data_IF_279540692437
#
_entry.id   IF_279540692437
#
_cell.length_a   1.000
_cell.length_b   1.000
_cell.length_c   1.000
_cell.angle_alpha   90.00
_cell.angle_beta   90.00
_cell.angle_gamma   90.00
#
_symmetry.space_group_name_H-M   'P 1'
#
loop_
_entity.id
_entity.type
_entity.pdbx_description
1 polymer ?
#
# COMPACT_ATOMS: atom_id res chain seq x y z
N UNK A 1 -6.09 -43.60 6.04
CA UNK A 1 -6.15 -42.65 7.29
C UNK A 1 -6.66 -41.19 6.55
N UNK A 2 -7.32 -40.69 7.72
CA UNK A 2 -7.51 -39.23 7.22
C UNK A 2 -6.30 -38.33 6.76
N UNK A 3 -6.33 -37.13 5.46
CA UNK A 3 -5.18 -36.49 5.31
C UNK A 3 -4.61 -35.17 6.31
N UNK A 4 -3.43 -35.69 6.54
CA UNK A 4 -2.84 -34.43 7.75
C UNK A 4 -3.26 -33.26 6.49
N UNK A 5 -3.85 -32.67 7.03
CA UNK A 5 -3.57 -31.30 6.20
C UNK A 5 -2.80 -30.12 7.14
N UNK A 6 -1.70 -29.81 6.62
CA UNK A 6 -0.19 -29.36 6.96
C UNK A 6 -0.23 -27.81 7.36
N UNK A 7 -1.55 -27.25 7.19
CA UNK A 7 -1.42 -25.78 7.37
C UNK A 7 -1.06 -25.61 8.81
N UNK A 8 -0.43 -24.85 9.02
CA UNK A 8 0.11 -24.18 10.33
C UNK A 8 0.14 -22.43 9.78
N UNK A 9 -0.97 -22.13 10.91
CA UNK A 9 -0.64 -20.41 11.13
C UNK A 9 0.16 -19.38 12.25
N UNK A 10 0.68 -18.96 11.45
CA UNK A 10 1.84 -17.82 12.34
C UNK A 10 1.23 -16.84 12.67
N UNK A 11 0.43 -15.97 13.85
CA UNK A 11 0.60 -14.90 14.53
C UNK A 11 1.46 -14.11 14.88
N UNK A 12 1.90 -13.09 14.52
CA UNK A 12 2.29 -12.43 15.26
C UNK A 12 1.76 -10.92 15.41
N UNK A 13 1.27 -11.17 16.89
CA UNK A 13 0.45 -9.56 17.41
C UNK A 13 1.02 -8.24 17.65
N UNK A 14 0.88 -7.50 16.61
CA UNK A 14 1.32 -6.08 17.06
C UNK A 14 -0.02 -5.17 17.85
N UNK A 15 0.10 -4.33 18.38
CA UNK A 15 -0.99 -3.84 19.32
C UNK A 15 -1.31 -2.37 18.76
N UNK A 16 -2.72 -2.53 18.19
CA UNK A 16 -3.66 -1.66 17.72
C UNK A 16 -3.59 -0.12 18.09
N UNK A 17 -3.29 -0.16 19.19
CA UNK A 17 -3.34 0.97 20.15
C UNK A 17 -2.15 2.03 19.80
N UNK A 18 -0.99 1.42 19.88
CA UNK A 18 0.41 2.23 19.20
C UNK A 18 0.25 2.32 18.29
N UNK A 19 -0.34 2.20 16.97
CA UNK A 19 -0.34 2.51 15.41
C UNK A 19 -1.42 3.52 15.48
N UNK A 20 -2.52 4.40 16.65
CA UNK A 20 -3.80 5.01 16.27
C UNK A 20 -3.62 5.91 17.03
N UNK A 21 -2.32 5.83 18.16
CA UNK A 21 -2.70 7.11 19.66
C UNK A 21 -1.06 7.81 19.61
N UNK A 22 0.18 7.83 18.71
CA UNK A 22 0.97 8.12 18.73
C UNK A 22 1.58 9.35 18.01
N UNK A 23 0.89 10.94 18.79
CA UNK A 23 1.94 11.78 18.13
C UNK A 23 2.93 11.90 18.14
N UNK A 24 3.90 11.34 17.77
CA UNK A 24 5.67 11.24 17.72
C UNK A 24 6.04 12.48 17.08
N UNK A 25 6.08 13.70 17.33
CA UNK A 25 6.48 14.63 16.90
C UNK A 25 7.84 14.70 17.00
N UNK A 26 9.07 13.93 15.73
CA UNK A 26 10.30 14.22 15.05
C UNK A 26 10.42 15.49 14.43
N UNK A 27 10.81 17.10 15.27
CA UNK A 27 10.97 17.71 14.77
C UNK A 27 12.37 17.99 13.60
N UNK A 28 13.00 16.55 13.96
CA UNK A 28 14.58 16.46 13.44
C UNK A 28 14.35 16.83 11.70
N UNK A 29 15.43 17.49 11.27
CA UNK A 29 15.68 17.80 9.40
C UNK A 29 16.40 16.73 9.33
N UNK A 30 15.46 15.90 8.01
CA UNK A 30 16.58 14.69 7.62
C UNK A 30 17.46 15.58 7.20
N UNK A 31 18.98 14.94 7.20
CA UNK A 31 19.72 15.76 6.63
C UNK A 31 21.13 15.01 5.65
N UNK A 32 19.63 14.24 5.17
CA UNK A 32 20.27 13.13 3.67
C UNK A 32 19.80 13.83 2.34
N UNK A 33 20.58 15.01 2.17
CA UNK A 33 20.28 15.71 0.97
C UNK A 33 21.66 15.24 -0.17
N UNK A 34 21.38 14.75 -1.14
CA UNK A 34 21.92 13.89 -2.26
C UNK A 34 21.03 14.68 -3.53
N UNK A 35 21.86 15.12 -4.25
CA UNK A 35 21.74 16.32 -5.31
C UNK A 35 20.79 15.20 -6.46
N UNK A 36 20.19 15.64 -7.15
CA UNK A 36 19.28 14.96 -8.73
C UNK A 36 19.69 14.08 -9.16
N UNK A 37 18.31 12.84 -9.46
CA UNK A 37 18.31 12.07 -9.94
C UNK A 37 18.06 12.40 -11.55
N UNK A 38 18.38 13.25 -12.00
CA UNK A 38 17.86 13.79 -13.41
C UNK A 38 18.28 12.72 -14.63
N UNK A 39 19.52 11.71 -13.80
CA UNK A 39 20.47 10.78 -15.14
C UNK A 39 20.11 9.49 -14.55
N UNK A 40 19.04 9.30 -13.15
CA UNK A 40 19.14 7.61 -13.26
C UNK A 40 18.70 6.65 -14.15
N UNK A 41 18.90 5.52 -13.84
CA UNK A 41 17.98 4.43 -15.08
C UNK A 41 16.44 4.65 -14.52
N UNK A 42 15.59 4.22 -15.83
CA UNK A 42 14.39 3.86 -15.55
C UNK A 42 14.04 2.90 -15.26
N UNK A 43 13.00 2.27 -14.21
CA UNK A 43 12.53 1.19 -13.83
C UNK A 43 10.86 1.09 -13.99
N UNK A 44 10.58 -0.40 -14.45
CA UNK A 44 9.25 -0.19 -14.65
C UNK A 44 8.45 -0.62 -13.34
N UNK A 45 8.42 -1.34 -12.50
CA UNK A 45 7.83 -1.42 -11.17
C UNK A 45 8.75 -1.37 -10.11
N UNK A 46 8.90 0.02 -9.23
CA UNK A 46 9.66 -0.44 -7.63
C UNK A 46 8.76 -0.23 -6.91
N UNK A 47 8.62 -1.47 -5.80
CA UNK A 47 7.93 -1.81 -4.62
C UNK A 47 8.60 -1.68 -3.39
N UNK A 48 8.83 -0.04 -2.49
CA UNK A 48 9.28 0.28 -1.43
C UNK A 48 8.06 -0.16 -0.63
N UNK A 49 8.79 -0.99 0.60
CA UNK A 49 8.39 -1.78 1.82
C UNK A 49 8.45 -1.28 3.30
N UNK A 50 7.77 -0.86 4.53
CA UNK A 50 8.56 -0.76 5.39
C UNK A 50 9.60 -2.22 6.10
N UNK A 51 10.67 -1.75 6.21
CA UNK A 51 11.58 -3.07 6.44
C UNK A 51 11.67 -3.03 8.56
N UNK A 52 11.39 -2.38 8.41
CA UNK A 52 10.87 -2.02 10.23
C UNK A 52 10.05 -2.82 10.74
N UNK A 53 9.10 -3.35 10.35
CA UNK A 53 7.79 -3.96 10.44
C UNK A 53 8.14 -5.11 9.72
N UNK A 54 7.84 -6.30 10.33
CA UNK A 54 7.83 -8.05 10.26
C UNK A 54 6.79 -8.17 9.37
N UNK A 55 5.71 -8.18 9.66
CA UNK A 55 4.47 -8.27 8.97
C UNK A 55 4.50 -8.23 7.81
N UNK A 56 4.97 -6.37 7.19
CA UNK A 56 4.83 -5.61 6.33
C UNK A 56 6.06 -6.22 5.19
N UNK A 57 7.14 -6.56 5.78
CA UNK A 57 8.76 -7.31 5.59
C UNK A 57 8.18 -8.54 4.21
N UNK A 58 8.10 -9.46 5.59
CA UNK A 58 7.70 -10.93 5.33
C UNK A 58 6.42 -11.18 3.92
N UNK A 59 5.42 -10.31 3.94
CA UNK A 59 4.48 -9.99 3.40
C UNK A 59 4.69 -9.81 1.53
N UNK A 60 5.46 -8.37 1.55
CA UNK A 60 5.70 -8.29 0.45
C UNK A 60 6.21 -8.53 -0.50
N UNK A 61 7.09 -10.00 -0.47
CA UNK A 61 7.79 -10.78 -1.62
C UNK A 61 5.99 -11.51 -2.02
N UNK A 62 5.11 -11.67 -1.23
CA UNK A 62 3.79 -12.24 -1.70
C UNK A 62 3.08 -12.06 -2.53
N UNK A 63 3.29 -10.42 -1.86
CA UNK A 63 1.87 -8.91 -2.32
C UNK A 63 2.94 -8.62 -3.92
N UNK A 64 4.14 -8.45 -3.91
CA UNK A 64 4.69 -8.60 -5.27
C UNK A 64 4.65 -9.37 -6.25
N UNK A 65 4.61 -10.96 -6.34
CA UNK A 65 4.34 -11.72 -6.63
C UNK A 65 3.04 -11.79 -7.12
N UNK A 66 2.09 -11.69 -6.50
CA UNK A 66 0.39 -11.65 -7.03
C UNK A 66 0.38 -10.77 -7.90
N UNK A 67 0.61 -9.10 -7.41
CA UNK A 67 0.22 -8.40 -7.93
C UNK A 67 0.85 -6.88 -8.79
N UNK A 68 2.27 -7.10 -8.30
CA UNK A 68 2.97 -6.12 -9.09
C UNK A 68 4.36 -7.43 -9.94
N UNK A 69 3.96 -8.07 -10.73
CA UNK A 69 4.92 -9.06 -11.12
C UNK A 69 6.36 -8.67 -11.63
N UNK A 70 7.48 -9.01 -11.15
CA UNK A 70 8.70 -8.29 -11.46
C UNK A 70 8.92 -7.05 -10.42
N UNK A 71 8.41 -6.71 -10.07
CA UNK A 71 8.87 -5.45 -8.79
C UNK A 71 9.87 -5.43 -8.48
N UNK A 72 10.86 -4.95 -8.65
CA UNK A 72 12.13 -4.77 -7.44
C UNK A 72 11.38 -4.32 -6.09
N UNK A 73 11.40 -5.25 -5.26
CA UNK A 73 11.65 -5.04 -3.85
C UNK A 73 12.86 -3.76 -3.31
N UNK A 74 12.05 -3.09 -2.61
CA UNK A 74 13.72 -2.41 -1.53
C UNK A 74 12.71 -1.59 -0.45
N UNK A 75 13.46 -2.35 0.47
CA UNK A 75 12.69 -2.11 2.29
C UNK A 75 13.46 -0.46 2.50
N UNK A 76 12.51 0.06 3.61
CA UNK A 76 12.87 1.07 3.98
C UNK A 76 12.68 1.44 5.30
N UNK A 77 12.80 1.93 6.03
CA UNK A 77 12.96 2.57 7.51
C UNK A 77 12.73 3.66 7.85
N UNK A 78 12.84 5.02 7.12
CA UNK A 78 12.67 6.33 7.11
C UNK A 78 12.61 6.80 5.95
N UNK A 79 11.45 8.21 6.37
CA UNK A 79 11.71 9.26 5.21
C UNK A 79 12.95 9.25 4.34
N UNK A 80 13.55 9.56 4.86
CA UNK A 80 15.25 9.31 4.34
C UNK A 80 15.72 8.43 3.53
N UNK A 81 15.64 7.02 4.04
CA UNK A 81 15.82 5.70 3.00
C UNK A 81 14.74 5.65 2.24
N UNK A 82 13.18 6.31 2.04
CA UNK A 82 12.51 6.24 0.93
C UNK A 82 12.90 7.29 -0.27
N UNK A 83 13.46 8.61 0.44
CA UNK A 83 13.85 9.48 -0.81
C UNK A 83 15.57 8.88 -1.27
N UNK A 84 16.29 8.27 -0.35
CA UNK A 84 17.62 7.69 -1.18
C UNK A 84 17.16 6.63 -2.31
N UNK A 85 16.14 5.49 -1.64
CA UNK A 85 15.78 4.66 -3.04
C UNK A 85 15.26 5.07 -4.10
N UNK A 86 14.80 6.35 -4.26
CA UNK A 86 13.90 7.10 -4.96
C UNK A 86 14.74 7.55 -6.11
N UNK A 87 16.00 8.85 -5.47
CA UNK A 87 16.99 9.24 -5.72
C UNK A 87 18.23 8.24 -6.52
N UNK A 88 17.64 6.84 -6.81
CA UNK A 88 18.19 6.14 -7.09
C UNK A 88 17.75 5.44 -9.27
N UNK A 89 16.50 6.22 -9.32
CA UNK A 89 16.04 6.39 -10.51
C UNK A 89 15.56 7.95 -11.03
N UNK A 90 15.98 8.15 -12.49
CA UNK A 90 14.74 9.56 -12.90
C UNK A 90 13.62 9.08 -13.27
N UNK A 91 13.04 7.94 -13.33
CA UNK A 91 11.91 7.37 -13.95
C UNK A 91 11.40 6.08 -13.07
N UNK A 92 10.06 5.74 -12.81
CA UNK A 92 9.39 4.99 -12.24
C UNK A 92 8.22 4.73 -13.11
N UNK A 93 7.79 3.88 -13.56
CA UNK A 93 6.74 3.33 -14.24
C UNK A 93 5.51 3.31 -13.07
N UNK A 94 5.75 2.23 -12.23
CA UNK A 94 4.67 1.62 -11.28
C UNK A 94 5.55 2.23 -9.82
N UNK A 95 5.27 3.05 -8.94
CA UNK A 95 5.72 2.95 -7.75
C UNK A 95 4.80 2.12 -6.88
N UNK A 96 5.28 1.06 -5.60
CA UNK A 96 4.32 0.58 -4.52
C UNK A 96 5.16 1.25 -3.65
N UNK A 97 4.09 1.77 -2.68
CA UNK A 97 4.32 1.99 -1.08
C UNK A 97 3.53 1.59 -0.41
N UNK A 98 4.27 0.42 0.17
CA UNK A 98 3.69 -0.45 1.75
C UNK A 98 4.09 -0.32 3.02
N UNK A 99 3.40 0.80 3.45
CA UNK A 99 4.16 1.02 4.49
C UNK A 99 2.65 1.59 5.38
N UNK A 100 2.64 1.48 6.77
CA UNK A 100 1.62 1.92 7.47
C UNK A 100 1.13 3.04 7.23
N UNK A 101 0.11 3.07 7.38
CA UNK A 101 -0.15 4.87 6.52
C UNK A 101 -2.02 5.41 7.68
N UNK A 102 -2.25 6.61 7.70
CA UNK A 102 -3.56 7.07 8.07
C UNK A 102 -3.74 7.50 7.28
N UNK A 103 -5.17 8.54 7.14
CA UNK A 103 -5.46 9.32 5.81
C UNK A 103 -4.64 10.29 5.72
N UNK A 104 -4.36 10.39 4.98
CA UNK A 104 -3.43 11.23 4.31
C UNK A 104 -2.38 11.40 4.78
N UNK A 105 -1.62 10.55 5.78
CA UNK A 105 -0.11 10.46 5.73
C UNK A 105 0.36 8.90 6.19
N UNK A 106 1.70 8.67 6.13
CA UNK A 106 2.42 7.50 6.22
C UNK A 106 3.04 7.54 7.46
N UNK A 107 3.15 6.51 8.01
CA UNK A 107 3.86 5.82 8.94
C UNK A 107 4.97 4.68 8.58
N UNK A 108 6.28 5.50 8.77
CA UNK A 108 7.85 4.74 8.21
C UNK A 108 8.40 4.02 9.25
N UNK A 109 8.83 3.38 9.94
CA UNK A 109 9.89 2.98 10.94
C UNK A 109 9.42 3.85 12.01
N UNK A 110 7.99 3.56 12.61
CA UNK A 110 7.71 4.33 13.76
C UNK A 110 7.56 5.90 13.70
N UNK A 111 7.60 6.06 12.80
CA UNK A 111 7.30 7.78 12.79
C UNK A 111 6.20 7.71 11.92
N UNK A 112 5.51 9.44 12.61
CA UNK A 112 4.40 9.32 11.45
C UNK A 112 4.94 11.08 10.78
N UNK A 113 5.91 10.99 9.93
CA UNK A 113 5.96 12.37 9.59
C UNK A 113 4.75 13.44 8.85
N UNK A 114 5.22 14.52 8.75
CA UNK A 114 4.33 15.50 8.35
C UNK A 114 3.57 15.51 6.56
N UNK A 115 2.95 15.70 6.00
CA UNK A 115 2.87 15.74 4.55
C UNK A 115 3.71 16.46 4.44
N UNK A 116 4.44 17.93 4.64
CA UNK A 116 5.18 18.71 3.68
C UNK A 116 6.52 18.09 3.92
N UNK A 117 6.94 17.40 4.99
CA UNK A 117 8.12 16.85 5.14
C UNK A 117 8.43 15.64 4.16
N UNK A 118 7.61 14.89 3.74
CA UNK A 118 7.30 13.79 2.94
C UNK A 118 7.83 14.57 1.48
N UNK A 119 6.61 15.49 1.27
CA UNK A 119 6.56 16.09 -0.03
C UNK A 119 8.29 16.92 -0.13
N UNK A 120 8.48 17.43 0.42
CA UNK A 120 9.50 18.13 0.49
C UNK A 120 10.94 16.91 0.52
N UNK A 121 11.01 15.85 0.71
CA UNK A 121 11.78 14.75 0.59
C UNK A 121 11.98 14.06 -0.67
N UNK A 122 10.66 13.84 -1.01
CA UNK A 122 10.42 13.94 -2.41
C UNK A 122 10.75 14.43 -3.63
N UNK A 123 10.24 15.78 -3.14
CA UNK A 123 10.92 16.68 -4.42
C UNK A 123 12.57 17.00 -4.62
N UNK A 124 12.85 16.08 -3.56
CA UNK A 124 14.62 16.17 -3.74
C UNK A 124 15.37 15.06 -4.22
N UNK A 125 14.07 14.04 -4.58
CA UNK A 125 14.52 13.02 -5.26
C UNK A 125 14.81 13.41 -7.07
N UNK A 126 14.06 14.19 -7.62
CA UNK A 126 14.27 14.41 -8.83
C UNK A 126 13.68 13.37 -9.77
N UNK A 127 12.99 12.09 -9.25
CA UNK A 127 12.61 11.17 -9.70
C UNK A 127 11.26 11.43 -10.49
N UNK A 128 10.61 11.15 -11.50
CA UNK A 128 9.35 11.14 -12.04
C UNK A 128 8.63 9.54 -11.95
N UNK A 129 8.03 9.70 -11.67
CA UNK A 129 6.85 8.71 -11.88
C UNK A 129 5.88 8.83 -12.55
N UNK A 130 5.19 7.97 -13.86
CA UNK A 130 4.69 7.98 -15.25
C UNK A 130 3.92 7.61 -15.07
N UNK A 131 3.33 6.51 -14.48
CA UNK A 131 2.24 5.71 -14.32
C UNK A 131 0.87 5.89 -13.40
N UNK A 132 2.01 5.15 -12.30
CA UNK A 132 0.64 5.20 -11.16
C UNK A 132 2.08 4.98 -9.86
N UNK A 133 1.10 5.67 -8.82
CA UNK A 133 1.44 5.45 -7.49
C UNK A 133 0.57 4.66 -6.89
N UNK A 134 0.77 3.39 -6.53
CA UNK A 134 -0.38 2.63 -5.08
C UNK A 134 0.43 2.55 -4.20
N UNK A 135 -0.89 3.18 -2.90
CA UNK A 135 -0.58 2.94 -1.45
C UNK A 135 -1.04 1.48 -1.51
N UNK A 136 0.07 0.63 -1.23
CA UNK A 136 -0.50 -1.05 -0.26
C UNK A 136 -0.96 -0.63 0.82
N UNK A 137 -1.87 -1.17 1.90
CA UNK A 137 -1.86 -1.38 3.40
C UNK A 137 -3.14 -0.73 3.41
N UNK A 138 -2.81 0.79 4.62
CA UNK A 138 -3.86 0.95 5.70
C UNK A 138 -4.69 2.27 4.13
N UNK A 139 -5.82 2.71 5.10
CA UNK A 139 -7.29 3.43 4.66
C UNK A 139 -6.25 5.27 4.49
N UNK A 140 -5.63 4.87 3.63
CA UNK A 140 -4.57 6.28 3.47
C UNK A 140 -6.00 7.14 2.52
N UNK A 141 -6.76 6.31 1.20
CA UNK A 141 -7.27 7.10 0.58
C UNK A 141 -8.60 7.87 1.26
N UNK A 142 -8.57 7.83 2.72
CA UNK A 142 -10.04 8.64 3.60
C UNK A 142 -9.57 10.06 3.54
N UNK A 143 -8.07 10.52 3.25
CA UNK A 143 -7.70 12.14 2.24
C UNK A 143 -7.17 11.49 1.52
N UNK A 144 -7.73 11.82 0.20
CA UNK A 144 -7.15 11.91 -1.27
C UNK A 144 -6.28 13.21 -1.47
N UNK A 145 -6.94 14.33 -0.84
CA UNK A 145 -6.34 15.73 -0.81
C UNK A 145 -4.77 15.34 -0.09
N UNK A 146 -4.93 15.48 0.75
CA UNK A 146 -3.35 15.04 1.93
C UNK A 146 -2.73 14.05 1.27
N UNK A 147 -2.72 13.11 0.36
CA UNK A 147 -2.48 11.87 -0.19
C UNK A 147 -1.42 12.61 -1.60
N UNK A 148 -2.51 13.17 -2.14
CA UNK A 148 -1.88 13.69 -3.14
C UNK A 148 -0.57 15.06 -3.49
N UNK A 149 -1.25 15.74 -1.99
CA UNK A 149 -0.06 16.69 -1.53
C UNK A 149 1.66 15.81 -1.02
N UNK A 150 1.36 15.12 -0.40
CA UNK A 150 2.62 14.13 -0.32
C UNK A 150 3.49 13.95 -1.26
N UNK A 151 2.47 13.18 -2.67
CA UNK A 151 3.50 12.26 -4.17
C UNK A 151 3.74 13.51 -4.72
N UNK A 152 2.69 14.66 -5.07
CA UNK A 152 2.30 15.41 -6.39
C UNK A 152 3.99 15.68 -7.01
N UNK A 153 4.96 15.89 -5.92
CA UNK A 153 6.04 16.55 -6.86
C UNK A 153 6.83 15.70 -7.51
N UNK A 154 6.65 14.46 -7.18
CA UNK A 154 7.45 13.48 -8.01
C UNK A 154 6.12 12.75 -9.14
N UNK A 155 5.05 13.28 -9.24
CA UNK A 155 4.15 12.52 -10.05
C UNK A 155 4.46 13.44 -12.02
N UNK A 156 4.33 12.65 -12.53
CA UNK A 156 4.22 13.06 -14.52
C UNK A 156 3.07 13.53 -14.16
N UNK A 157 3.01 13.76 -15.98
CA UNK A 157 1.36 14.85 -16.28
C UNK A 157 0.11 14.04 -16.08
N UNK A 158 0.41 12.54 -16.08
CA UNK A 158 -0.77 11.56 -16.30
C UNK A 158 -0.40 10.31 -15.35
N UNK A 159 0.16 10.86 -14.51
CA UNK A 159 0.34 9.63 -12.90
C UNK A 159 -0.69 9.69 -12.61
N UNK A 160 -1.73 8.67 -11.96
CA UNK A 160 -2.18 8.03 -11.30
C UNK A 160 -2.06 8.36 -9.88
N UNK A 161 -3.03 8.37 -8.72
CA UNK A 161 -2.53 8.07 -7.52
C UNK A 161 -3.67 6.81 -6.83
N UNK A 162 -3.21 5.84 -6.01
CA UNK A 162 -4.86 4.96 -5.92
C UNK A 162 -4.24 4.42 -4.58
N UNK A 163 -4.93 4.01 -3.74
CA UNK A 163 -5.21 3.87 -2.67
C UNK A 163 -6.25 2.89 -1.98
N UNK A 164 -6.55 2.94 -0.74
CA UNK A 164 -7.83 1.94 -0.29
C UNK A 164 -8.23 3.15 1.09
N UNK A 165 -9.74 3.10 1.08
CA UNK A 165 -10.59 3.69 2.44
C UNK A 165 -10.29 2.77 4.01
N UNK A 166 -9.69 1.35 3.56
CA UNK A 166 -9.84 0.30 4.25
C UNK A 166 -8.72 -0.13 4.65
N UNK A 167 -8.41 -0.80 5.53
CA UNK A 167 -7.05 -1.70 6.06
C UNK A 167 -6.93 -2.71 5.34
N UNK A 168 -6.25 -3.10 4.47
CA UNK A 168 -5.94 -4.27 3.43
C UNK A 168 -4.84 -5.08 4.55
N UNK A 169 -5.81 -6.29 5.71
CA UNK A 169 -5.24 -6.95 6.55
C UNK A 169 -4.52 -8.60 5.50
N UNK A 170 -3.20 -8.73 6.23
CA UNK A 170 -2.71 -9.23 5.46
C UNK A 170 -2.16 -10.56 6.23
N UNK A 171 -2.13 -12.53 6.46
CA UNK A 171 -1.31 -12.87 7.10
C UNK A 171 -0.71 -14.16 6.07
N UNK A 172 0.12 -14.44 6.88
CA UNK A 172 1.20 -15.75 6.12
C UNK A 172 0.97 -17.11 6.54
N UNK A 173 1.02 -18.05 5.91
CA UNK A 173 0.60 -19.27 6.05
C UNK A 173 1.38 -20.26 5.09
N UNK A 174 1.53 -21.70 6.09
CA UNK A 174 2.67 -22.27 5.17
C UNK A 174 2.09 -23.60 4.43
N UNK A 175 2.95 -24.14 3.34
CA UNK A 175 2.63 -25.24 2.98
C UNK A 175 3.86 -25.98 2.63
N UNK A 176 4.03 -26.93 3.42
CA UNK A 176 5.04 -28.23 3.52
C UNK A 176 5.02 -29.08 2.43
N UNK A 177 5.95 -29.02 1.13
CA UNK A 177 6.61 -29.51 0.32
C UNK A 177 8.19 -30.36 0.18
N UNK A 178 8.09 -30.82 1.47
CA UNK A 178 9.46 -31.17 1.64
C UNK A 178 9.95 -33.05 1.74
N UNK A 179 8.57 -33.17 1.70
CA UNK A 179 8.66 -34.68 1.34
C UNK A 179 8.16 -34.85 -0.63
N UNK A 180 8.07 -33.82 -1.07
CA UNK A 180 7.19 -33.59 -2.53
C UNK A 180 8.59 -33.84 -3.42
N UNK A 181 8.66 -34.61 -3.84
CA UNK A 181 9.84 -34.15 -5.30
C UNK A 181 9.58 -34.31 -7.24
N UNK A 182 8.19 -34.74 -6.65
CA UNK A 182 7.90 -34.38 -8.60
C UNK A 182 7.14 -32.98 -8.10
N UNK A 183 7.27 -32.07 -9.31
CA UNK A 183 6.66 -31.16 -9.58
C UNK A 183 5.02 -31.42 -9.58
N UNK A 184 4.40 -32.27 -10.69
CA UNK A 184 3.30 -32.51 -11.77
C UNK A 184 2.86 -32.86 -9.71
N UNK A 185 3.06 -33.47 -8.90
CA UNK A 185 2.09 -34.07 -7.57
C UNK A 185 1.73 -32.50 -6.78
N UNK A 186 2.51 -31.19 -7.24
CA UNK A 186 2.68 -30.09 -6.32
C UNK A 186 1.64 -29.74 -6.98
N UNK A 187 1.77 -29.34 -8.36
CA UNK A 187 0.88 -28.56 -9.54
C UNK A 187 -0.83 -28.92 -9.19
N UNK A 188 -0.46 -30.17 -9.33
CA UNK A 188 -2.02 -30.98 -8.97
C UNK A 188 -2.70 -31.00 -7.87
N UNK A 189 -1.80 -30.35 -6.39
CA UNK A 189 -2.18 -30.34 -5.39
C UNK A 189 -2.70 -28.97 -5.38
N UNK A 190 -1.80 -27.56 -6.14
CA UNK A 190 -2.09 -26.16 -6.19
C UNK A 190 -3.48 -25.70 -7.18
N UNK A 191 -3.44 -26.56 -8.25
CA UNK A 191 -4.71 -26.82 -9.07
C UNK A 191 -5.61 -27.03 -8.37
N UNK A 192 -6.25 -28.11 -7.27
CA UNK A 192 -7.02 -28.33 -6.28
C UNK A 192 -7.13 -27.27 -5.18
N UNK A 193 -6.11 -26.62 -4.83
CA UNK A 193 -6.09 -26.30 -3.33
C UNK A 193 -6.86 -24.70 -3.62
N UNK A 194 -7.96 -24.54 -3.16
CA UNK A 194 -8.51 -22.80 -3.00
C UNK A 194 -9.03 -23.25 -1.41
N UNK A 195 -9.09 -21.32 -1.01
CA UNK A 195 -8.82 -21.14 0.79
C UNK A 195 -9.46 -19.37 0.45
N UNK A 196 -10.18 -19.25 1.26
CA UNK A 196 -10.80 -17.97 1.10
C UNK A 196 -9.87 -16.85 1.58
N UNK A 197 -9.90 -15.69 1.00
CA UNK A 197 -8.99 -14.79 1.33
C UNK A 197 -7.44 -15.33 0.56
N UNK A 198 -7.10 -15.98 -0.28
CA UNK A 198 -6.02 -16.25 -0.70
C UNK A 198 -5.86 -15.17 -1.77
N UNK A 199 -4.58 -14.32 -1.78
CA UNK A 199 -3.89 -14.11 -2.72
C UNK A 199 -3.50 -14.56 -3.85
N UNK A 200 -3.74 -14.41 -4.92
CA UNK A 200 -3.07 -14.74 -6.21
C UNK A 200 -2.13 -15.13 -6.83
N UNK A 201 -1.75 -16.36 -7.61
CA UNK A 201 -0.71 -16.27 -7.93
C UNK A 201 0.71 -16.97 -6.91
N UNK A 202 0.33 -18.64 -6.82
CA UNK A 202 1.24 -19.59 -6.27
C UNK A 202 2.43 -19.67 -7.09
N UNK A 203 3.45 -19.75 -6.07
CA UNK A 203 4.77 -19.60 -7.18
C UNK A 203 4.88 -21.47 -7.71
N UNK A 204 5.57 -21.19 -9.10
CA UNK A 204 5.69 -22.99 -10.17
C UNK A 204 6.19 -23.64 -9.05
N UNK A 205 5.17 -24.94 -9.62
CA UNK A 205 5.12 -25.97 -8.43
C UNK A 205 7.21 -26.92 -8.56
N UNK A 206 8.01 -26.72 -9.50
CA UNK A 206 8.88 -26.77 -9.77
C UNK A 206 9.94 -25.75 -8.26
N UNK A 207 9.63 -24.83 -8.55
CA UNK A 207 10.04 -23.74 -7.13
C UNK A 207 9.88 -24.20 -5.54
N UNK A 208 8.68 -25.01 -5.96
CA UNK A 208 8.10 -25.44 -4.59
C UNK A 208 8.79 -26.89 -4.29
N UNK A 209 9.41 -28.09 -4.88
CA UNK A 209 9.75 -28.98 -4.86
C UNK A 209 10.56 -28.89 -3.62
N UNK A 210 10.86 -29.48 -2.84
CA UNK A 210 11.13 -29.46 -1.35
C UNK A 210 11.86 -28.99 -0.31
N UNK A 211 10.55 -27.81 -0.56
CA UNK A 211 10.62 -26.77 0.55
C UNK A 211 9.20 -26.71 1.41
N UNK A 212 9.24 -25.87 2.74
CA UNK A 212 8.01 -25.36 2.97
C UNK A 212 7.87 -24.19 2.23
N UNK A 213 6.78 -23.76 1.48
CA UNK A 213 6.22 -22.49 0.84
C UNK A 213 5.37 -21.20 1.47
N UNK A 214 5.77 -20.39 2.01
CA UNK A 214 4.68 -19.11 2.36
C UNK A 214 3.89 -18.67 1.28
N UNK A 215 2.80 -18.86 1.43
CA UNK A 215 1.51 -18.27 1.23
C UNK A 215 0.85 -17.09 1.74
N UNK A 216 0.06 -16.36 1.13
CA UNK A 216 -0.66 -15.61 1.92
C UNK A 216 -1.73 -15.02 1.74
N UNK A 217 -2.93 -14.81 2.58
CA UNK A 217 -4.23 -13.92 2.59
C UNK A 217 -3.86 -13.11 2.71
N UNK A 218 -5.34 -12.26 2.12
CA UNK A 218 -5.49 -10.52 2.17
C UNK A 218 -7.21 -10.41 1.79
N UNK A 219 -7.31 -9.65 3.29
CA UNK A 219 -8.90 -8.97 3.25
C UNK A 219 -8.69 -7.88 3.47
N UNK A 220 -10.30 -7.18 3.37
CA UNK A 220 -10.17 -5.94 3.44
C UNK A 220 -11.43 -5.41 5.17
N UNK A 221 -10.99 -4.29 5.53
CA UNK A 221 -11.97 -4.08 6.68
C UNK A 221 -11.37 -2.37 7.31
N UNK A 222 -12.91 -1.85 7.76
CA UNK A 222 -12.55 -0.59 8.69
C UNK A 222 -12.32 -0.29 9.31
N UNK A 223 -11.78 -1.81 10.52
CA UNK A 223 -10.87 -1.47 11.45
C UNK A 223 -9.31 -2.19 11.42
N UNK A 224 -8.40 -2.14 12.10
CA UNK A 224 -7.38 -3.28 11.86
C UNK A 224 -7.22 -3.95 12.87
N UNK A 225 -8.05 -4.90 13.11
CA UNK A 225 -7.62 -6.31 13.85
C UNK A 225 -7.50 -7.57 12.61
N UNK A 226 -6.28 -7.71 13.18
CA UNK A 226 -5.75 -8.93 12.33
C UNK A 226 -6.40 -10.43 12.57
N UNK A 227 -7.65 -10.44 13.24
CA UNK A 227 -8.16 -11.53 12.82
C UNK A 227 -9.15 -12.05 11.77
N UNK A 228 -8.90 -13.30 11.23
CA UNK A 228 -9.61 -13.62 10.31
C UNK A 228 -11.10 -13.27 10.18
N UNK A 229 -11.73 -13.47 8.98
CA UNK A 229 -13.16 -13.15 8.90
C UNK A 229 -13.98 -14.63 9.20
N UNK A 230 -14.06 -15.13 10.03
CA UNK A 230 -15.09 -16.06 10.61
C UNK A 230 -15.75 -15.95 10.21
N UNK A 231 -16.48 -16.70 9.68
CA UNK A 231 -17.96 -17.09 9.12
C UNK A 231 -19.42 -17.35 10.44
N UNK A 232 -20.10 -17.79 10.27
CA UNK A 232 -21.14 -17.34 8.60
C UNK A 232 -22.10 -16.31 9.55
N UNK A 233 -22.11 -15.23 8.51
CA UNK A 233 -23.33 -13.99 8.05
C UNK A 233 -22.83 -13.04 8.41
N UNK A 234 -21.99 -12.64 8.87
CA UNK A 234 -21.08 -10.94 9.30
C UNK A 234 -19.93 -10.80 7.93
N UNK A 235 -20.94 -10.50 6.96
CA UNK A 235 -20.41 -9.73 5.40
C UNK A 235 -18.76 -9.07 5.84
N UNK A 236 -17.50 -9.46 5.37
CA UNK A 236 -16.75 -8.69 4.89
C UNK A 236 -15.99 -8.92 3.52
N UNK A 237 -15.18 -7.73 3.25
CA UNK A 237 -14.82 -7.86 1.78
C UNK A 237 -13.42 -8.75 1.48
N UNK A 238 -13.98 -10.08 0.47
CA UNK A 238 -12.84 -11.10 0.73
C UNK A 238 -11.50 -10.58 -0.61
N UNK A 239 -11.87 -9.08 -1.25
CA UNK A 239 -10.80 -9.44 -2.00
C UNK A 239 -10.86 -7.58 -2.52
N UNK A 240 -9.88 -7.81 -3.53
CA UNK A 240 -9.94 -6.22 -4.10
C UNK A 240 -11.08 -5.87 -5.34
N UNK A 241 -11.79 -7.38 -5.57
CA UNK A 241 -13.04 -7.39 -6.12
C UNK A 241 -13.95 -6.96 -5.64
N UNK A 242 -14.50 -7.04 -4.39
CA UNK A 242 -15.25 -6.70 -3.12
C UNK A 242 -15.49 -5.28 -3.19
N UNK A 243 -14.11 -4.74 -3.49
CA UNK A 243 -14.28 -3.02 -3.40
C UNK A 243 -14.65 -2.65 -4.44
N UNK A 244 -15.60 -0.96 -3.54
CA UNK A 244 -15.75 -0.39 -4.80
C UNK A 244 -15.30 0.27 -5.53
N UNK A 245 -14.91 0.28 -6.38
CA UNK A 245 -13.87 1.96 -7.25
C UNK A 245 -14.33 3.20 -7.47
N UNK A 246 -13.59 3.99 -6.58
CA UNK A 246 -14.13 5.31 -7.18
C UNK A 246 -13.02 6.14 -7.03
N UNK A 247 -12.71 6.90 -8.38
CA UNK A 247 -12.27 7.48 -8.77
C UNK A 247 -12.93 9.19 -8.37
N UNK A 248 -10.96 9.82 -8.44
CA UNK A 248 -11.68 11.55 -8.14
C UNK A 248 -10.42 12.68 -9.29
N UNK A 249 -11.38 13.06 -10.35
CA UNK A 249 -10.55 13.45 -11.44
C UNK A 249 -10.32 15.18 -11.38
N UNK A 250 -10.64 15.64 -10.29
CA UNK A 250 -10.57 17.13 -9.95
C UNK A 250 -10.64 17.51 -8.37
N UNK A 251 -10.18 18.54 -8.31
CA UNK A 251 -10.70 18.87 -6.77
C UNK A 251 -11.99 19.13 -5.94
N UNK A 252 -12.80 19.17 -7.30
CA UNK A 252 -14.46 19.13 -6.81
C UNK A 252 -14.92 17.92 -5.95
N UNK A 253 -14.59 16.09 -7.32
CA UNK A 253 -14.44 15.24 -6.68
C UNK A 253 -14.10 15.36 -5.53
N UNK A 254 -12.40 15.39 -5.05
CA UNK A 254 -11.58 15.28 -3.92
C UNK A 254 -12.50 15.65 -2.55
N UNK A 255 -12.83 17.25 -3.09
CA UNK A 255 -13.31 17.97 -1.73
C UNK A 255 -14.84 16.94 -1.11
N UNK A 256 -15.59 16.45 -1.93
CA UNK A 256 -16.96 15.76 -2.43
C UNK A 256 -16.29 14.38 -1.47
N UNK A 257 -15.20 13.46 -1.99
CA UNK A 257 -14.79 12.19 -1.39
C UNK A 257 -14.39 12.68 -0.06
N UNK A 258 -13.67 13.74 0.30
CA UNK A 258 -13.31 14.19 1.93
C UNK A 258 -14.54 13.84 3.09
N UNK A 259 -15.86 14.98 2.11
CA UNK A 259 -17.25 14.43 2.78
C UNK A 259 -18.05 13.09 2.89
N UNK A 260 -17.70 12.66 1.93
CA UNK A 260 -18.22 10.99 1.64
C UNK A 260 -17.43 10.45 2.85
N UNK A 261 -16.25 10.22 2.98
CA UNK A 261 -15.24 9.29 3.80
C UNK A 261 -15.12 10.31 5.25
N UNK A 262 -15.95 11.25 5.53
CA UNK A 262 -15.87 11.77 6.77
C UNK A 262 -16.78 11.21 7.71
N UNK A 263 -18.21 10.52 7.29
CA UNK A 263 -19.12 10.28 7.73
C UNK A 263 -19.00 8.75 8.73
N UNK A 264 -19.81 8.21 9.75
CA UNK A 264 -19.77 7.09 10.88
C UNK A 264 -19.48 6.17 9.69
N UNK A 265 -19.84 6.12 8.87
CA UNK A 265 -19.55 5.01 7.86
C UNK A 265 -18.80 5.25 6.64
N UNK A 266 -17.97 4.30 6.22
CA UNK A 266 -16.61 4.69 5.75
C UNK A 266 -17.00 3.51 4.48
N UNK A 267 -17.07 3.87 3.21
CA UNK A 267 -17.11 3.16 1.87
C UNK A 267 -15.76 1.72 1.87
N UNK A 268 -16.06 0.60 2.32
CA UNK A 268 -15.10 -0.11 1.55
C UNK A 268 -14.61 0.20 0.31
N UNK A 269 -13.51 1.26 -0.37
CA UNK A 269 -13.33 1.63 -1.67
C UNK A 269 -11.49 1.55 -2.33
N UNK A 270 -11.76 0.55 -3.20
CA UNK A 270 -10.30 1.49 -3.76
C UNK A 270 -10.43 2.78 -4.78
N UNK A 271 -9.78 3.66 -4.15
CA UNK A 271 -9.57 5.32 -4.89
C UNK A 271 -8.57 5.51 -5.60
N UNK A 272 -8.79 5.96 -6.99
CA UNK A 272 -7.93 6.12 -8.28
C UNK A 272 -8.24 7.68 -7.95
N UNK A 273 -7.04 8.71 -7.99
CA UNK A 273 -6.80 10.00 -8.49
C UNK A 273 -6.10 10.01 -9.63
N UNK A 274 -6.78 10.97 -10.62
CA UNK A 274 -6.43 10.77 -11.73
C UNK A 274 -5.80 12.21 -12.69
N UNK A 275 -5.87 13.28 -11.52
CA UNK A 275 -5.47 14.41 -11.87
C UNK A 275 -5.14 15.10 -10.14
N UNK A 276 -3.53 14.51 -10.34
CA UNK A 276 -3.13 14.58 -8.50
C UNK A 276 -3.00 16.16 -8.53
N UNK A 277 -2.02 17.12 -9.09
CA UNK A 277 -1.61 18.14 -9.28
C UNK A 277 -3.26 19.01 -8.73
N UNK A 278 -4.39 18.88 -9.59
CA UNK A 278 -5.45 19.40 -9.14
C UNK A 278 -5.85 19.58 -7.65
N UNK A 279 -6.04 17.78 -7.46
CA UNK A 279 -6.32 17.30 -6.42
C UNK A 279 -5.58 18.08 -5.45
N UNK A 280 -4.58 17.80 -5.63
CA UNK A 280 -3.48 18.75 -4.28
C UNK A 280 -3.54 20.23 -3.92
N UNK A 281 -4.23 21.09 -4.79
CA UNK A 281 -4.19 22.40 -4.50
C UNK A 281 -5.82 22.60 -4.23
N UNK A 282 -6.64 21.51 -4.03
CA UNK A 282 -8.61 21.48 -3.79
C UNK A 282 -8.38 22.94 -2.79
N UNK A 283 -7.68 22.35 -1.47
CA UNK A 283 -8.22 23.41 -0.36
C UNK A 283 -7.51 24.76 -0.35
N UNK A 284 -6.80 24.97 -1.44
CA UNK A 284 -5.83 26.50 -2.21
C UNK A 284 -7.47 27.12 -2.78
N UNK A 285 -8.11 26.19 -3.62
CA UNK A 285 -8.92 26.67 -4.51
C UNK A 285 -10.16 27.05 -3.70
N UNK A 286 -10.66 26.45 -2.53
CA UNK A 286 -11.95 26.95 -1.96
C UNK A 286 -11.51 28.29 -1.20
N UNK A 287 -10.15 28.75 -1.17
CA UNK A 287 -10.20 30.28 -0.24
C UNK A 287 -10.38 31.10 -0.90
N UNK A 288 -10.43 30.62 -2.31
CA UNK A 288 -10.55 31.78 -3.22
C UNK A 288 -11.92 32.53 -3.86
N UNK A 289 -13.12 32.01 -3.45
CA UNK A 289 -14.23 32.01 -3.67
C UNK A 289 -14.39 33.75 -3.15
N UNK A 290 -14.37 34.86 -3.96
CA UNK A 290 -15.13 35.93 -3.19
C UNK A 290 -16.03 35.83 -2.31
N UNK A 291 -16.28 36.04 -1.35
CA UNK A 291 -17.75 35.68 -0.66
C UNK A 291 -18.44 37.23 -1.45
N UNK A 292 -19.46 37.01 -2.08
CA UNK A 292 -20.26 38.72 -2.73
C UNK A 292 -20.70 39.40 -1.68
N UNK A 293 -19.99 40.71 -1.89
CA UNK A 293 -20.62 41.34 -0.88
C UNK A 293 -22.43 41.66 -0.56
N UNK A 294 -22.74 41.58 0.44
CA UNK A 294 -23.89 41.23 0.15
C UNK A 294 -24.50 42.93 -0.27
N UNK A 295 -26.24 42.84 -0.09
CA UNK A 295 -26.53 44.01 -0.65
C UNK A 295 -26.83 44.87 0.04
#
# INVERSE_FOLDING_TARGET
MPPRHPVTDVVQFLNAMELTQAPVKDTSVATGGGSSAAKGPSIDTLMLYDSGDTGISDFAPILARAYYPKARLVGVGSVGELAAALSKYSRIGTLVIDVHSGPGYLLIGGNAPTTARVSAALAKTGVVVQSKIVFEGCQIMQDPIDTCQMVEKICGSKTQVTGFTYFSISNIFEIDFTDFHDPAEIQDYYDSFTMDYMVPGLPSAKASTGKVVRHGRRWFRDEFDETLPEDANGARIKGLKDLQDYQINNAKDALQAQTDFSGPVVPGARVTVTDVAAVAQANAQNVSTPVPAGP
#
